data_IF_813974001064
#
_entry.id   IF_813974001064
#
_cell.length_a   1.000
_cell.length_b   1.000
_cell.length_c   1.000
_cell.angle_alpha   90.00
_cell.angle_beta   90.00
_cell.angle_gamma   90.00
#
_symmetry.space_group_name_H-M   'P 1'
#
loop_
_entity.id
_entity.type
_entity.pdbx_description
1 polymer ?
#
# COMPACT_ATOMS: atom_id res chain seq x y z
N UNK A 1 -7.96 8.55 -13.22
CA UNK A 1 -7.96 7.21 -13.00
C UNK A 1 -9.25 6.13 -13.08
N UNK A 2 -9.18 5.13 -13.82
CA UNK A 2 -10.38 4.33 -14.09
C UNK A 2 -10.41 3.20 -12.66
N UNK A 3 -10.96 3.54 -11.59
CA UNK A 3 -10.78 2.24 -10.86
C UNK A 3 -11.87 1.48 -10.86
N UNK A 4 -13.01 1.83 -12.08
CA UNK A 4 -13.70 0.32 -12.48
C UNK A 4 -14.88 0.43 -10.86
N UNK A 5 -15.08 -0.87 -11.09
CA UNK A 5 -15.94 -1.63 -9.49
C UNK A 5 -15.54 -1.26 -8.33
N UNK A 6 -14.00 -0.73 -8.22
CA UNK A 6 -13.46 -0.53 -7.23
C UNK A 6 -13.73 0.59 -6.49
N UNK A 7 -14.17 2.19 -7.09
CA UNK A 7 -13.84 2.99 -7.45
C UNK A 7 -14.82 3.69 -5.76
N UNK A 8 -16.78 3.17 -5.77
CA UNK A 8 -16.81 3.45 -4.03
C UNK A 8 -16.00 2.73 -2.76
N UNK A 9 -15.40 2.23 -3.13
CA UNK A 9 -14.26 1.42 -1.90
C UNK A 9 -13.04 2.86 -2.00
N UNK A 10 -12.77 3.25 -2.86
CA UNK A 10 -11.64 4.34 -2.38
C UNK A 10 -11.99 5.37 -2.19
N UNK A 11 -13.06 5.75 -2.63
CA UNK A 11 -13.86 7.24 -2.15
C UNK A 11 -14.01 6.95 -0.84
N UNK A 12 -14.99 5.94 -0.08
CA UNK A 12 -14.97 6.08 0.97
C UNK A 12 -13.04 6.06 1.95
N UNK A 13 -12.78 5.02 1.11
CA UNK A 13 -11.21 5.66 2.29
C UNK A 13 -10.17 6.44 2.01
N UNK A 14 -10.67 7.31 1.16
CA UNK A 14 -9.89 8.84 0.98
C UNK A 14 -10.98 9.68 1.83
N UNK A 15 -12.35 9.59 2.09
CA UNK A 15 -12.84 10.67 2.90
C UNK A 15 -12.82 9.69 4.78
N UNK A 16 -11.87 8.85 4.75
CA UNK A 16 -11.92 8.15 6.04
C UNK A 16 -10.11 9.04 6.15
N UNK A 17 -9.42 8.84 5.19
CA UNK A 17 -7.98 9.01 5.71
C UNK A 17 -8.10 10.59 5.04
N UNK A 18 -9.04 11.31 5.05
CA UNK A 18 -8.78 13.09 4.21
C UNK A 18 -8.03 12.98 3.23
N UNK A 19 -7.47 12.20 2.54
CA UNK A 19 -6.38 12.21 1.36
C UNK A 19 -6.60 11.64 0.77
N UNK A 20 -6.51 12.16 -0.90
CA UNK A 20 -6.29 11.26 -1.99
C UNK A 20 -5.29 10.29 -2.09
N UNK A 21 -5.91 9.20 -3.33
CA UNK A 21 -5.37 8.07 -3.07
C UNK A 21 -4.29 8.14 -4.11
N UNK A 22 -2.81 7.36 -3.77
CA UNK A 22 -1.64 7.93 -4.94
C UNK A 22 -2.43 6.69 -6.03
N UNK A 23 -1.54 6.59 -6.56
CA UNK A 23 -1.43 5.79 -7.92
C UNK A 23 -1.26 4.50 -7.77
N UNK A 24 -2.11 3.30 -8.15
CA UNK A 24 -1.99 1.89 -7.52
C UNK A 24 -0.62 1.53 -7.88
N UNK A 25 -0.26 1.36 -9.11
CA UNK A 25 1.03 1.33 -10.11
C UNK A 25 1.80 2.42 -10.50
N UNK A 26 2.79 2.18 -10.43
CA UNK A 26 3.98 3.11 -10.98
C UNK A 26 5.27 2.53 -11.96
N UNK A 27 5.96 3.70 -12.79
CA UNK A 27 7.08 3.04 -13.72
C UNK A 27 8.03 2.28 -12.79
N UNK A 28 8.68 0.87 -13.03
CA UNK A 28 9.61 0.30 -12.47
C UNK A 28 11.22 1.84 -12.39
N UNK A 29 11.80 1.41 -11.61
CA UNK A 29 12.77 2.29 -11.12
C UNK A 29 14.03 2.07 -12.60
N UNK A 30 14.22 0.96 -12.91
CA UNK A 30 14.74 0.39 -13.96
C UNK A 30 14.00 0.96 -15.16
N UNK A 31 12.63 0.87 -15.79
CA UNK A 31 12.06 1.54 -16.75
C UNK A 31 12.49 3.60 -16.54
N UNK A 32 12.08 4.05 -15.65
CA UNK A 32 12.23 5.09 -14.71
C UNK A 32 13.40 5.62 -15.30
N UNK A 33 14.39 4.89 -14.97
CA UNK A 33 16.16 5.47 -15.50
C UNK A 33 16.13 4.87 -16.87
N UNK A 34 15.74 4.34 -17.44
CA UNK A 34 15.77 4.09 -19.30
C UNK A 34 14.98 4.36 -19.64
N UNK A 35 13.72 5.13 -19.10
CA UNK A 35 13.59 6.54 -20.54
C UNK A 35 13.85 7.83 -20.06
N UNK A 36 14.41 7.90 -18.76
CA UNK A 36 15.37 9.34 -18.84
C UNK A 36 16.65 9.32 -19.64
N UNK A 37 17.67 8.22 -19.88
CA UNK A 37 19.05 7.83 -20.46
C UNK A 37 17.99 8.06 -21.90
N UNK A 38 16.74 7.26 -22.38
CA UNK A 38 16.23 7.49 -23.82
C UNK A 38 16.00 8.72 -24.33
N UNK A 39 15.47 9.75 -23.45
CA UNK A 39 14.93 10.69 -23.53
C UNK A 39 16.50 11.97 -23.51
N UNK A 40 17.51 11.64 -23.31
CA UNK A 40 18.53 11.91 -23.60
C UNK A 40 19.25 11.53 -24.73
N UNK A 41 18.43 10.19 -25.74
CA UNK A 41 19.71 9.64 -26.84
C UNK A 41 19.40 10.28 -27.70
N UNK A 42 20.11 10.74 -29.02
CA UNK A 42 19.60 10.99 -30.24
C UNK A 42 18.95 10.70 -31.67
N UNK A 43 19.17 8.88 -31.05
CA UNK A 43 18.53 8.00 -31.49
C UNK A 43 17.78 6.85 -31.17
N UNK A 44 16.24 6.86 -30.35
CA UNK A 44 15.94 5.24 -29.48
C UNK A 44 15.84 4.81 -30.33
N UNK A 45 15.71 3.19 -29.90
CA UNK A 45 15.34 1.96 -30.49
C UNK A 45 14.19 1.76 -29.79
N UNK A 46 13.58 1.49 -31.01
CA UNK A 46 11.75 0.99 -30.96
C UNK A 46 11.81 0.33 -29.76
N UNK A 47 10.42 0.15 -29.15
CA UNK A 47 9.64 -0.70 -28.36
C UNK A 47 9.01 -1.89 -28.85
N UNK A 48 9.53 -3.03 -28.22
CA UNK A 48 9.71 -4.08 -28.53
C UNK A 48 10.84 -4.86 -29.33
N UNK A 49 11.70 -4.39 -29.40
CA UNK A 49 12.77 -5.48 -30.25
C UNK A 49 13.66 -6.08 -29.32
N UNK A 50 14.27 -6.89 -29.41
CA UNK A 50 15.34 -7.86 -28.78
C UNK A 50 16.49 -6.84 -27.79
N UNK A 51 16.28 -6.42 -26.54
CA UNK A 51 17.13 -5.66 -25.96
C UNK A 51 16.52 -3.60 -26.07
N UNK A 52 14.60 -4.20 -26.03
CA UNK A 52 14.44 -2.97 -25.88
C UNK A 52 13.88 -3.15 -24.48
N UNK A 53 13.77 -1.89 -23.56
CA UNK A 53 13.07 -1.92 -22.56
C UNK A 53 11.73 -2.27 -22.25
N UNK A 54 11.49 -3.57 -21.49
CA UNK A 54 9.73 -3.59 -21.39
C UNK A 54 9.12 -2.77 -20.46
N UNK A 55 8.37 -1.99 -20.75
CA UNK A 55 7.45 -0.98 -19.59
C UNK A 55 6.89 -2.02 -18.53
N UNK A 56 7.78 -1.83 -17.18
CA UNK A 56 7.46 -2.29 -16.18
C UNK A 56 6.63 -1.62 -15.10
N UNK A 57 4.94 -1.96 -14.92
CA UNK A 57 4.32 -1.28 -13.94
C UNK A 57 4.28 -1.66 -12.86
N UNK A 58 4.86 -1.37 -11.88
CA UNK A 58 4.99 -2.28 -10.53
C UNK A 58 4.25 -1.28 -9.40
N UNK A 59 3.34 -2.43 -8.35
CA UNK A 59 3.18 -2.03 -7.41
C UNK A 59 3.38 -0.62 -6.25
N UNK A 60 2.65 0.28 -6.05
CA UNK A 60 3.35 1.62 -5.51
C UNK A 60 3.10 1.30 -3.99
N UNK A 61 3.94 1.74 -3.44
CA UNK A 61 4.54 1.29 -1.91
C UNK A 61 3.49 2.09 -0.95
N UNK A 62 3.66 3.50 -1.81
CA UNK A 62 2.79 4.98 -0.85
C UNK A 62 1.05 4.51 -1.04
N UNK A 63 0.69 3.52 -2.52
CA UNK A 63 -0.65 3.13 -2.19
C UNK A 63 -0.95 1.46 -1.16
N UNK A 64 0.09 0.96 -1.19
CA UNK A 64 0.22 -0.16 -0.14
C UNK A 64 -0.10 0.68 1.18
N UNK A 65 0.88 1.64 1.88
CA UNK A 65 0.63 2.18 3.48
C UNK A 65 -0.79 2.94 3.02
N UNK A 66 -1.06 3.55 1.98
CA UNK A 66 -2.23 4.27 2.11
C UNK A 66 -3.60 3.32 1.97
N UNK A 67 -3.53 2.14 1.86
CA UNK A 67 -4.72 1.35 2.10
C UNK A 67 -4.48 0.55 3.23
N UNK A 68 -3.37 0.71 3.85
CA UNK A 68 -2.91 0.28 5.20
C UNK A 68 -3.28 1.56 6.57
N UNK A 69 -4.07 2.62 5.57
CA UNK A 69 -4.23 3.77 7.19
C UNK A 69 -3.31 4.35 7.63
N UNK A 70 -2.15 4.39 7.01
CA UNK A 70 -0.73 4.65 7.97
C UNK A 70 -0.96 6.59 7.17
N UNK A 71 -0.52 7.31 8.18
CA UNK A 71 0.37 8.75 7.46
C UNK A 71 0.86 8.44 6.45
N UNK A 72 1.18 9.73 5.99
CA UNK A 72 1.67 9.67 4.74
C UNK A 72 3.32 9.31 4.98
N UNK A 73 4.21 8.73 4.08
CA UNK A 73 5.17 8.71 4.28
C UNK A 73 5.99 7.71 5.81
N UNK A 74 5.30 7.37 6.42
CA UNK A 74 5.26 6.57 7.58
C UNK A 74 6.87 5.32 7.03
N UNK A 75 6.20 4.42 6.28
CA UNK A 75 7.11 3.74 6.08
C UNK A 75 7.93 4.34 4.66
N UNK A 76 7.08 4.92 3.29
CA UNK A 76 7.36 5.40 2.55
C UNK A 76 8.87 6.25 1.87
N UNK A 77 8.52 7.48 3.37
CA UNK A 77 9.29 8.74 3.20
C UNK A 77 10.82 8.05 4.79
N UNK A 78 10.97 6.68 4.50
CA UNK A 78 11.88 6.57 5.72
C UNK A 78 13.31 5.96 4.82
N UNK A 79 14.24 7.32 4.73
CA UNK A 79 15.17 6.97 3.93
C UNK A 79 16.28 5.65 4.20
N UNK A 80 16.73 5.69 3.02
CA UNK A 80 17.61 4.45 2.33
C UNK A 80 17.11 2.99 2.75
N UNK A 81 15.48 3.17 2.26
CA UNK A 81 14.68 1.75 2.25
C UNK A 81 14.47 1.70 0.79
N UNK A 82 14.87 0.58 0.49
CA UNK A 82 14.17 0.36 -1.28
C UNK A 82 13.07 -0.51 -1.50
N UNK A 83 12.21 -0.26 -2.63
CA UNK A 83 10.47 -0.43 -2.63
C UNK A 83 10.80 -1.82 -2.20
N UNK A 84 11.40 -3.04 -2.38
CA UNK A 84 10.65 -4.30 -2.02
C UNK A 84 11.15 -4.40 -0.67
N UNK A 85 12.01 -3.71 0.44
CA UNK A 85 12.20 -3.31 1.54
C UNK A 85 10.65 -2.38 2.04
N UNK A 86 10.38 -1.86 1.50
CA UNK A 86 9.35 -0.79 2.20
C UNK A 86 7.80 -1.68 1.67
N UNK A 87 7.65 -2.48 0.90
CA UNK A 87 6.59 -3.61 0.65
C UNK A 87 6.91 -4.21 1.39
N UNK A 88 7.70 -5.47 1.96
CA UNK A 88 8.32 -6.07 2.92
C UNK A 88 7.61 -5.79 4.50
N UNK A 89 8.02 -4.53 4.63
CA UNK A 89 7.45 -4.05 5.95
C UNK A 89 6.04 -3.95 6.17
N UNK A 90 5.57 -3.43 5.22
CA UNK A 90 3.75 -2.95 4.90
C UNK A 90 3.19 -4.52 4.84
N UNK A 91 3.87 -5.34 3.81
CA UNK A 91 3.51 -6.30 4.10
C UNK A 91 2.69 -7.23 5.23
N UNK A 92 4.41 -7.03 5.86
CA UNK A 92 4.12 -8.13 7.57
C UNK A 92 3.39 -7.24 8.50
N UNK A 93 3.65 -5.62 8.23
CA UNK A 93 2.61 -4.44 9.12
C UNK A 93 1.34 -5.08 9.51
N UNK A 94 0.41 -4.83 10.68
CA UNK A 94 -0.84 -4.08 11.42
C UNK A 94 -1.72 -3.05 10.28
N UNK A 95 -2.83 -3.32 10.37
CA UNK A 95 -3.87 -2.29 9.61
C UNK A 95 -3.93 -1.42 10.91
N UNK A 96 -3.32 -0.16 11.83
CA UNK A 96 -3.80 0.19 12.75
C UNK A 96 -4.96 0.35 13.52
N UNK A 97 -5.92 1.17 12.80
CA UNK A 97 -7.43 0.89 12.88
C UNK A 97 -8.48 -1.00 13.57
N UNK A 98 -7.32 -1.77 12.64
CA UNK A 98 -8.01 -3.20 12.96
C UNK A 98 -6.95 -3.60 14.37
N UNK A 99 -5.86 -2.89 14.31
CA UNK A 99 -4.92 -3.26 15.44
C UNK A 99 -6.35 -2.59 16.75
N UNK A 100 -6.14 -1.79 16.99
CA UNK A 100 -6.92 -0.92 18.03
C UNK A 100 -8.16 -1.27 18.28
N UNK A 101 -8.54 -1.82 17.57
CA UNK A 101 -10.25 -2.34 17.60
C UNK A 101 -10.16 -3.48 18.19
N UNK A 102 -9.05 -4.16 18.12
CA UNK A 102 -9.04 -5.42 18.69
C UNK A 102 -8.22 -5.11 19.99
N UNK A 103 -7.22 -4.13 20.39
CA UNK A 103 -7.07 -4.15 21.49
C UNK A 103 -8.29 -3.07 22.37
N UNK A 104 -8.80 -2.76 22.10
CA UNK A 104 -9.91 -2.05 23.05
C UNK A 104 -11.31 -3.33 22.78
N UNK A 105 -11.45 -4.29 22.10
CA UNK A 105 -11.83 -5.49 22.73
C UNK A 105 -11.84 -6.09 23.41
N UNK A 106 -10.76 -6.50 23.65
CA UNK A 106 -10.02 -7.47 24.67
C UNK A 106 -10.27 -6.62 26.08
N UNK A 107 -9.32 -4.97 26.27
CA UNK A 107 -9.01 -4.48 27.10
C UNK A 107 -10.72 -4.29 27.97
N UNK A 108 -11.79 -4.16 27.13
CA UNK A 108 -13.40 -3.63 27.53
C UNK A 108 -13.93 -5.22 27.47
N UNK A 109 -13.35 -5.91 27.41
CA UNK A 109 -13.80 -7.55 27.50
C UNK A 109 -15.26 -7.71 26.65
N UNK A 110 -15.78 -7.10 25.55
CA UNK A 110 -16.72 -6.94 24.59
C UNK A 110 -16.36 -8.07 23.95
N UNK A 111 -17.34 -9.16 23.88
CA UNK A 111 -17.67 -10.36 23.57
C UNK A 111 -17.18 -11.34 24.27
N UNK A 112 -16.98 -11.22 25.36
CA UNK A 112 -16.26 -12.65 26.30
C UNK A 112 -17.76 -12.71 27.33
N UNK A 113 -17.91 -13.63 26.70
CA UNK A 113 -19.04 -14.69 27.54
C UNK A 113 -18.07 -14.98 29.18
N UNK A 114 -18.88 -14.45 29.98
CA UNK A 114 -18.78 -14.44 31.23
C UNK A 114 -19.09 -16.26 31.36
N UNK A 115 -18.54 -17.15 31.61
CA UNK A 115 -18.82 -18.61 32.03
C UNK A 115 -19.47 -18.28 33.17
N UNK A 116 -21.04 -18.22 33.89
CA UNK A 116 -21.35 -18.35 35.26
C UNK A 116 -20.83 -19.79 35.81
N UNK A 117 -20.04 -19.39 36.62
CA UNK A 117 -20.13 -20.86 38.01
C UNK A 117 -21.11 -21.10 38.43
N UNK A 118 -22.03 -22.44 37.79
CA UNK A 118 -22.86 -23.23 38.25
C UNK A 118 -22.51 -23.08 39.91
N UNK A 119 -23.10 -22.41 41.28
CA UNK A 119 -22.81 -23.20 42.60
C UNK A 119 -23.01 -24.20 42.77
N UNK A 120 -21.80 -24.56 43.39
CA UNK A 120 -21.48 -25.82 44.32
C UNK A 120 -23.20 -25.80 45.18
N UNK A 121 -23.33 -26.83 45.35
CA UNK A 121 -24.67 -27.24 46.35
C UNK A 121 -23.84 -28.51 46.92
#
# INVERSE_FOLDING_TARGET
MDWGQFEPAIRRWEAVLGRPVPAPTVWSAAYRKARQLRMECRHPKPVGMRGSLRPAWVLNPRFVEWLMGLPAGWVTDVPDLSRSQQLRLLGNGVVPQQGEAALLRLLLGIGRRRKRKAGAA
#
